data_IF_821621601795
#
_entry.id   IF_821621601795
#
_cell.length_a   1.000
_cell.length_b   1.000
_cell.length_c   1.000
_cell.angle_alpha   90.00
_cell.angle_beta   90.00
_cell.angle_gamma   90.00
#
_symmetry.space_group_name_H-M   'P 1'
#
loop_
_entity.id
_entity.type
_entity.pdbx_description
1 polymer ?
#
# COMPACT_ATOMS: atom_id res chain seq x y z
N UNK A 1 7.58 -9.47 1.93
CA UNK A 1 6.74 -8.45 0.88
C UNK A 1 6.60 -7.39 0.90
N UNK A 2 6.90 -7.46 -0.63
CA UNK A 2 6.53 -5.71 -1.47
C UNK A 2 5.86 -4.84 -1.00
N UNK A 3 5.92 -3.38 -1.64
CA UNK A 3 5.20 -2.73 -1.14
C UNK A 3 3.57 -3.04 -2.02
N UNK A 4 3.46 -3.57 -3.17
CA UNK A 4 2.70 -3.95 -3.82
C UNK A 4 1.55 -4.92 -3.12
N UNK A 5 2.63 -6.41 -2.15
CA UNK A 5 1.60 -6.77 -1.98
C UNK A 5 1.68 -6.80 -0.51
N UNK A 6 1.74 -5.90 0.39
CA UNK A 6 1.33 -4.87 1.14
C UNK A 6 -0.04 -4.37 1.33
N UNK A 7 0.35 -3.42 0.18
CA UNK A 7 -1.16 -2.28 -0.14
C UNK A 7 -2.18 -3.55 -0.33
N UNK A 8 -1.80 -4.70 -1.24
CA UNK A 8 -3.21 -5.17 -1.69
C UNK A 8 -3.46 -6.14 -0.35
N UNK A 9 -2.61 -6.83 0.61
CA UNK A 9 -2.95 -7.55 1.66
C UNK A 9 -3.97 -6.38 2.98
N UNK A 10 -2.93 -5.17 3.50
CA UNK A 10 -3.68 -4.48 3.99
C UNK A 10 -5.02 -3.82 3.60
N UNK A 11 -5.21 -3.36 2.25
CA UNK A 11 -6.60 -3.65 1.39
C UNK A 11 -7.70 -4.47 1.88
N UNK A 12 -7.47 -5.40 1.43
CA UNK A 12 -8.28 -6.75 1.47
C UNK A 12 -8.90 -6.93 3.47
N UNK A 13 -7.44 -6.81 4.25
CA UNK A 13 -7.83 -6.83 4.98
C UNK A 13 -9.01 -5.73 6.20
N UNK A 14 -9.01 -4.66 5.36
CA UNK A 14 -9.62 -4.34 6.01
C UNK A 14 -11.32 -3.68 4.90
N UNK A 15 -11.53 -5.29 4.50
CA UNK A 15 -12.53 -5.58 3.77
C UNK A 15 -12.71 -4.18 2.04
N UNK A 16 -11.61 -3.61 1.61
CA UNK A 16 -12.10 -2.70 1.08
C UNK A 16 -11.58 -3.05 -0.71
N UNK A 17 -12.64 -2.62 -1.58
CA UNK A 17 -12.24 -2.87 -3.07
C UNK A 17 -11.19 -1.81 -3.18
N UNK A 18 -10.59 -2.37 -4.19
CA UNK A 18 -9.40 -1.09 -5.28
C UNK A 18 -10.45 0.50 -5.26
N UNK A 19 -11.27 0.11 -5.82
CA UNK A 19 -11.92 1.78 -5.87
C UNK A 19 -12.48 2.42 -4.56
N UNK A 20 -12.86 1.61 -3.73
CA UNK A 20 -12.82 2.14 -2.08
C UNK A 20 -11.68 2.51 -1.59
N UNK A 21 -10.46 2.20 -1.91
CA UNK A 21 -9.58 2.75 -1.57
C UNK A 21 -8.70 3.78 -1.89
N UNK A 22 -9.01 3.32 -3.70
CA UNK A 22 -8.72 5.17 -4.23
C UNK A 22 -9.59 5.85 -3.97
N UNK A 23 -11.17 5.63 -3.87
CA UNK A 23 -11.46 6.90 -3.23
C UNK A 23 -11.00 7.39 -2.01
N UNK A 24 -10.56 6.92 -1.10
CA UNK A 24 -9.87 6.82 0.44
C UNK A 24 -9.13 8.08 0.34
N UNK A 25 -7.58 7.69 -0.88
CA UNK A 25 -6.86 8.20 -1.03
C UNK A 25 -6.63 9.06 -2.60
N UNK A 26 -7.78 9.47 -2.83
CA UNK A 26 -8.54 10.31 -4.07
C UNK A 26 -7.51 10.21 -4.93
N UNK A 27 -7.45 9.30 -5.28
CA UNK A 27 -6.38 8.93 -6.51
C UNK A 27 -7.59 7.91 -7.74
N UNK A 28 -7.36 7.52 -8.77
CA UNK A 28 -7.87 6.73 -9.63
C UNK A 28 -7.76 5.24 -9.32
N UNK A 29 -8.88 4.76 -9.73
CA UNK A 29 -8.74 2.94 -8.86
C UNK A 29 -7.73 2.52 -9.96
N UNK A 30 -7.87 2.95 -10.84
CA UNK A 30 -6.12 2.68 -12.16
C UNK A 30 -4.95 2.55 -11.13
N UNK A 31 -5.03 3.69 -10.74
CA UNK A 31 -3.56 4.00 -9.61
C UNK A 31 -3.48 2.57 -8.76
N UNK A 32 -4.08 2.56 -7.69
CA UNK A 32 -4.42 1.85 -7.26
C UNK A 32 -4.11 0.29 -7.88
N UNK A 33 -4.72 -0.74 -9.16
CA UNK A 33 -4.35 -1.64 -10.06
C UNK A 33 -2.46 -1.65 -10.38
N UNK A 34 -2.22 -0.68 -10.74
CA UNK A 34 -0.88 -0.55 -10.78
C UNK A 34 -0.20 -0.74 -9.77
N UNK A 35 -0.38 0.39 -8.60
CA UNK A 35 0.53 -0.31 -7.08
C UNK A 35 0.06 -2.09 -6.69
N UNK A 36 -0.80 -2.40 -7.01
CA UNK A 36 -0.84 -3.79 -6.38
C UNK A 36 -0.47 -4.48 -7.39
N UNK A 37 -0.40 -4.10 -9.02
CA UNK A 37 0.30 -5.31 -9.61
C UNK A 37 1.49 -5.11 -10.15
N UNK A 38 2.51 -4.09 -9.50
CA UNK A 38 4.14 -3.69 -9.40
C UNK A 38 4.05 -3.13 -10.55
N UNK A 39 3.80 -2.51 -11.07
CA UNK A 39 3.67 -1.59 -12.22
C UNK A 39 3.92 -0.07 -12.49
N UNK A 40 3.79 0.49 -10.83
CA UNK A 40 4.10 1.60 -10.79
C UNK A 40 3.95 1.57 -8.97
N UNK A 41 4.61 2.70 -8.36
CA UNK A 41 4.79 2.88 -6.94
C UNK A 41 3.99 4.27 -6.79
N UNK A 42 3.52 4.23 -5.33
CA UNK A 42 2.66 5.38 -4.94
C UNK A 42 4.06 6.02 -4.36
N UNK A 43 3.41 7.60 -4.57
CA UNK A 43 4.63 8.37 -4.60
C UNK A 43 4.41 9.47 -3.11
N UNK A 44 5.62 9.90 -2.50
CA UNK A 44 5.16 9.95 -0.93
C UNK A 44 3.97 10.36 -0.49
N UNK A 45 3.34 10.87 -1.20
CA UNK A 45 1.87 11.88 -0.63
C UNK A 45 1.20 10.84 0.15
N UNK A 46 1.28 10.06 -1.30
CA UNK A 46 0.33 8.46 -1.33
C UNK A 46 0.74 7.25 -0.38
N UNK A 47 1.74 7.37 0.21
CA UNK A 47 2.51 6.70 0.84
C UNK A 47 2.29 7.11 2.21
N UNK A 48 2.17 8.41 2.78
CA UNK A 48 1.61 9.11 3.73
C UNK A 48 0.35 8.86 4.23
N UNK A 49 -0.43 8.73 3.16
CA UNK A 49 -2.07 9.00 3.17
C UNK A 49 -2.30 7.64 3.41
N UNK A 50 -1.65 6.45 2.66
CA UNK A 50 -1.90 5.02 2.70
C UNK A 50 -1.85 4.61 4.59
N UNK A 51 -0.24 5.03 4.96
CA UNK A 51 -0.20 4.67 6.40
C UNK A 51 -0.96 4.87 7.45
N UNK A 52 -1.57 6.03 7.00
CA UNK A 52 -2.44 6.73 8.07
C UNK A 52 -4.36 5.84 8.12
N UNK A 53 -4.32 5.67 6.73
CA UNK A 53 -5.67 5.11 6.79
C UNK A 53 -5.36 3.36 7.34
N UNK A 54 -4.26 2.71 7.10
CA UNK A 54 -4.04 1.30 7.52
C UNK A 54 -3.68 0.87 9.10
N UNK A 55 -3.26 2.36 9.62
CA UNK A 55 -2.46 2.33 10.90
C UNK A 55 -1.29 1.63 10.98
N UNK A 56 -0.69 1.76 9.70
CA UNK A 56 1.11 1.04 9.85
C UNK A 56 2.31 2.53 9.19
N UNK A 57 3.56 2.40 9.87
CA UNK A 57 4.31 3.32 9.20
C UNK A 57 4.60 3.36 8.05
N UNK A 58 5.21 4.44 7.06
CA UNK A 58 5.77 4.57 5.76
C UNK A 58 6.80 3.68 5.53
N UNK A 59 7.34 3.54 6.66
CA UNK A 59 8.87 2.33 6.87
C UNK A 59 8.30 0.50 6.36
N UNK A 60 7.21 0.63 7.22
CA UNK A 60 6.53 -0.55 6.97
C UNK A 60 6.16 -0.96 5.60
N UNK A 61 5.62 0.51 4.99
CA UNK A 61 5.15 -0.04 3.31
C UNK A 61 6.01 0.51 2.14
N UNK A 62 7.11 1.40 2.97
CA UNK A 62 8.68 1.21 2.08
C UNK A 62 9.31 -0.15 2.02
N UNK A 63 9.63 -0.54 3.04
CA UNK A 63 10.94 -1.30 3.12
C UNK A 63 10.69 -3.30 2.85
N UNK A 64 10.58 -3.61 2.08
CA UNK A 64 10.72 -4.78 1.93
C UNK A 64 11.53 -5.53 2.98
N UNK A 65 12.81 -5.03 2.93
CA UNK A 65 14.11 -5.62 3.51
C UNK A 65 13.46 -5.60 5.25
N UNK A 66 12.34 -4.94 5.57
CA UNK A 66 11.90 -4.39 6.82
C UNK A 66 11.81 -6.23 7.24
N UNK A 67 10.92 -6.95 6.82
CA UNK A 67 10.46 -8.04 6.67
C UNK A 67 11.75 -9.19 6.99
N UNK A 68 12.02 -8.95 6.18
CA UNK A 68 13.69 -10.09 5.85
C UNK A 68 14.73 -9.69 7.48
N UNK A 69 14.75 -8.90 7.79
CA UNK A 69 15.18 -8.01 8.76
C UNK A 69 14.54 -9.20 10.24
N UNK A 70 13.64 -9.27 9.97
CA UNK A 70 12.71 -10.01 11.34
C UNK A 70 13.02 -11.32 11.09
N UNK A 71 13.55 -12.05 10.09
CA UNK A 71 13.83 -13.40 9.80
C UNK A 71 15.27 -13.43 10.44
N UNK A 72 16.12 -12.72 10.95
CA UNK A 72 17.13 -12.66 10.47
C UNK A 72 17.76 -12.97 12.59
#
# INVERSE_FOLDING_TARGET
MNVSEKIRTLRKSKGMSQEELAGQVNISRQAVSRWENGTALPDADNIVQLSKLFGVTTDYLLMDSYESDADS
#
